data_IF_007817100167
#
_entry.id   IF_007817100167
#
_cell.length_a   1.000
_cell.length_b   1.000
_cell.length_c   1.000
_cell.angle_alpha   90.00
_cell.angle_beta   90.00
_cell.angle_gamma   90.00
#
_symmetry.space_group_name_H-M   'P 1'
#
loop_
_entity.id
_entity.type
_entity.pdbx_description
1 polymer ?
#
# COMPACT_ATOMS: atom_id res chain seq x y z
N UNK A 1 5.48 21.20 -15.35
CA UNK A 1 5.57 19.73 -15.74
C UNK A 1 5.25 18.83 -14.55
N UNK A 2 4.62 17.95 -14.97
CA UNK A 2 4.60 16.64 -14.19
C UNK A 2 6.00 15.91 -14.66
N UNK A 3 6.31 15.52 -13.52
CA UNK A 3 7.43 14.62 -13.13
C UNK A 3 6.67 13.12 -13.61
N UNK A 4 7.62 12.60 -14.47
CA UNK A 4 7.28 11.67 -14.85
C UNK A 4 7.35 10.63 -13.57
N UNK A 5 5.74 9.85 -13.25
CA UNK A 5 5.90 8.67 -12.70
C UNK A 5 7.07 7.34 -13.03
N UNK A 6 7.82 7.52 -12.31
CA UNK A 6 8.94 6.72 -12.82
C UNK A 6 8.92 5.64 -11.23
N UNK A 7 7.88 5.05 -11.40
CA UNK A 7 7.74 3.37 -10.27
C UNK A 7 8.71 3.03 -10.93
N UNK A 8 10.07 2.55 -10.78
CA UNK A 8 10.97 1.42 -11.60
C UNK A 8 10.63 0.32 -11.88
N UNK A 9 9.80 0.16 -11.12
CA UNK A 9 9.31 -1.27 -11.09
C UNK A 9 7.74 -1.75 -12.50
N UNK A 10 7.97 -2.78 -13.42
CA UNK A 10 7.45 -2.97 -14.10
C UNK A 10 5.81 -3.47 -13.40
N UNK A 11 4.27 -2.94 -13.95
CA UNK A 11 3.51 -3.12 -13.89
C UNK A 11 2.76 -4.95 -13.84
N UNK A 12 3.50 -4.83 -14.90
CA UNK A 12 3.68 -6.64 -15.56
C UNK A 12 4.43 -7.97 -14.28
N UNK A 13 5.00 -6.97 -13.45
CA UNK A 13 5.74 -7.72 -12.14
C UNK A 13 5.31 -7.82 -10.69
N UNK A 14 3.88 -7.35 -11.01
CA UNK A 14 3.48 -7.09 -9.41
C UNK A 14 2.10 -7.62 -9.81
N UNK A 15 1.76 -8.20 -8.61
CA UNK A 15 0.20 -9.22 -9.13
C UNK A 15 -0.83 -8.04 -8.47
N UNK A 16 -1.98 -8.12 -8.69
CA UNK A 16 -3.49 -7.60 -8.54
C UNK A 16 -3.11 -7.37 -7.21
N UNK A 17 -2.79 -7.67 -5.91
CA UNK A 17 -2.70 -7.14 -4.36
C UNK A 17 -1.76 -7.19 -4.40
N UNK A 18 -1.03 -6.48 -4.92
CA UNK A 18 0.62 -5.51 -4.70
C UNK A 18 1.68 -6.58 -4.84
N UNK A 19 1.25 -8.10 -4.44
CA UNK A 19 2.73 -9.02 -4.51
C UNK A 19 3.34 -9.05 -5.55
N UNK A 20 5.12 -9.19 -5.29
CA UNK A 20 6.13 -9.17 -5.96
C UNK A 20 6.40 -10.24 -6.90
N UNK A 21 6.50 -9.90 -7.76
CA UNK A 21 6.51 -11.84 -8.53
C UNK A 21 7.84 -11.91 -9.47
N UNK A 22 8.63 -12.87 -9.28
CA UNK A 22 9.49 -13.47 -9.81
C UNK A 22 9.57 -14.62 -10.21
N UNK A 23 10.59 -14.59 -10.94
CA UNK A 23 10.61 -16.23 -11.98
C UNK A 23 11.31 -17.44 -10.26
N UNK A 24 10.99 -18.62 -10.41
CA UNK A 24 11.62 -19.70 -9.46
C UNK A 24 13.21 -19.65 -9.32
N UNK A 25 13.93 -19.56 -9.82
CA UNK A 25 15.40 -19.88 -10.01
C UNK A 25 16.10 -18.37 -9.27
N UNK A 26 14.92 -17.18 -8.92
CA UNK A 26 15.65 -16.07 -8.31
C UNK A 26 16.76 -16.42 -7.36
N UNK A 27 18.10 -15.69 -7.72
CA UNK A 27 19.23 -15.68 -6.60
C UNK A 27 19.15 -14.13 -6.04
N UNK A 28 18.79 -13.48 -6.34
CA UNK A 28 18.19 -11.94 -5.69
C UNK A 28 17.39 -11.69 -3.82
N UNK A 29 17.04 -12.90 -3.79
CA UNK A 29 16.81 -13.36 -2.10
C UNK A 29 17.61 -13.85 -1.75
N UNK A 30 18.05 -13.46 -0.40
CA UNK A 30 18.62 -13.96 0.52
C UNK A 30 18.12 -15.46 0.91
N UNK A 31 19.02 -16.20 1.36
CA UNK A 31 18.65 -17.59 1.26
C UNK A 31 18.13 -17.77 3.08
N UNK A 32 18.51 -16.85 3.79
CA UNK A 32 17.74 -16.94 5.00
C UNK A 32 16.57 -16.50 5.12
N UNK A 33 15.62 -15.83 3.65
CA UNK A 33 14.70 -14.82 3.89
C UNK A 33 13.70 -15.93 3.46
N UNK A 34 14.49 -16.49 2.19
CA UNK A 34 13.52 -17.45 1.59
C UNK A 34 13.61 -19.26 2.69
N UNK A 35 14.13 -19.33 3.54
CA UNK A 35 14.03 -20.15 4.39
C UNK A 35 13.06 -19.91 5.74
N UNK A 36 12.60 -18.32 5.58
CA UNK A 36 11.67 -18.29 7.01
C UNK A 36 10.38 -18.61 6.70
N UNK A 37 9.89 -19.47 6.64
CA UNK A 37 8.43 -20.39 6.59
C UNK A 37 6.92 -19.61 6.46
N UNK A 38 6.87 -19.96 5.26
CA UNK A 38 5.37 -19.25 5.00
C UNK A 38 5.47 -17.43 4.43
N UNK A 39 6.94 -17.22 4.34
CA UNK A 39 6.64 -16.04 3.64
C UNK A 39 6.54 -15.64 2.13
N UNK A 40 7.03 -16.33 1.66
CA UNK A 40 6.77 -16.21 0.29
C UNK A 40 5.76 -17.22 -0.24
N UNK A 41 5.00 -16.49 -1.49
CA UNK A 41 4.24 -18.01 -2.13
C UNK A 41 5.11 -18.55 -3.41
N UNK A 42 5.42 -19.69 -3.44
CA UNK A 42 5.70 -20.65 -4.03
C UNK A 42 4.90 -21.39 -5.48
N UNK A 43 4.85 -21.51 -6.49
CA UNK A 43 4.37 -21.77 -7.44
C UNK A 43 5.60 -22.58 -8.58
N UNK A 44 4.93 -23.42 -9.34
CA UNK A 44 5.94 -23.66 -10.73
C UNK A 44 5.98 -22.88 -11.33
N UNK A 45 5.42 -21.52 -11.49
CA UNK A 45 5.56 -20.65 -12.83
C UNK A 45 6.47 -19.63 -12.10
N UNK A 46 6.42 -18.92 -10.89
CA UNK A 46 6.84 -17.84 -10.31
C UNK A 46 7.04 -18.20 -8.21
N UNK A 47 7.89 -17.03 -7.62
CA UNK A 47 7.51 -17.14 -6.41
C UNK A 47 7.12 -15.41 -6.29
N UNK A 48 6.11 -15.26 -5.39
CA UNK A 48 5.21 -13.88 -4.59
C UNK A 48 6.58 -13.37 -3.62
N UNK A 49 5.91 -12.19 -3.08
CA UNK A 49 6.44 -11.66 -1.99
C UNK A 49 5.69 -11.93 -0.95
N UNK A 50 4.26 -12.74 -0.95
CA UNK A 50 3.28 -12.39 0.09
C UNK A 50 2.68 -13.94 0.11
N UNK A 51 3.64 -14.62 0.94
CA UNK A 51 2.94 -15.90 1.22
C UNK A 51 1.89 -16.22 2.19
N UNK A 52 1.76 -17.55 3.11
CA UNK A 52 0.74 -17.37 3.92
C UNK A 52 0.74 -17.35 5.28
N UNK A 53 2.12 -16.55 5.80
CA UNK A 53 2.23 -15.85 6.70
C UNK A 53 1.83 -14.24 6.89
N UNK A 54 1.82 -13.99 5.79
CA UNK A 54 0.78 -12.34 5.64
C UNK A 54 -0.63 -12.53 5.67
N UNK A 55 -0.88 -13.59 6.05
CA UNK A 55 -2.59 -14.05 5.62
C UNK A 55 -3.01 -14.56 7.23
N UNK A 56 -1.78 -14.68 8.12
CA UNK A 56 -2.06 -16.01 9.32
C UNK A 56 -2.58 -15.34 10.40
N UNK A 57 -3.98 -16.11 10.67
CA UNK A 57 -4.97 -16.11 12.01
C UNK A 57 -4.13 -16.16 13.41
N UNK A 58 -2.95 -15.15 13.55
CA UNK A 58 -2.50 -15.18 14.89
C UNK A 58 -2.57 -14.26 16.46
N UNK A 59 -2.92 -14.49 17.68
CA UNK A 59 -2.71 -13.56 18.02
C UNK A 59 -1.54 -12.04 18.28
N UNK A 60 -2.46 -10.79 18.88
CA UNK A 60 -1.30 -9.81 18.41
C UNK A 60 0.29 -9.84 19.23
N UNK A 61 -0.12 -10.61 20.17
CA UNK A 61 1.69 -10.70 20.58
C UNK A 61 2.42 -11.25 19.74
N UNK A 62 1.70 -12.65 18.75
CA UNK A 62 2.79 -13.49 18.32
C UNK A 62 3.08 -12.62 16.76
N UNK A 63 2.13 -11.57 16.31
CA UNK A 63 2.52 -10.64 15.25
C UNK A 63 3.33 -9.88 15.82
N UNK A 64 3.57 -9.56 17.06
CA UNK A 64 4.08 -8.33 17.01
C UNK A 64 6.22 -9.22 17.27
N UNK A 65 5.58 -10.13 18.00
CA UNK A 65 7.16 -10.90 17.77
C UNK A 65 7.98 -11.17 16.53
N UNK A 66 6.89 -11.58 16.07
CA UNK A 66 6.89 -11.83 14.32
C UNK A 66 7.50 -10.23 13.58
N UNK A 67 6.63 -9.22 13.70
CA UNK A 67 7.62 -7.80 13.39
C UNK A 67 8.62 -7.48 13.99
N UNK A 68 8.93 -8.03 14.84
CA UNK A 68 10.11 -7.58 15.96
C UNK A 68 11.34 -8.40 14.90
N UNK A 69 11.18 -9.86 14.88
CA UNK A 69 12.24 -10.59 14.31
C UNK A 69 12.31 -10.00 12.91
N UNK A 70 11.14 -9.61 11.56
CA UNK A 70 11.68 -9.20 10.62
C UNK A 70 12.10 -8.43 10.12
N UNK A 71 12.06 -7.07 11.27
CA UNK A 71 12.77 -5.71 11.45
C UNK A 71 13.84 -5.51 12.28
N UNK A 72 14.32 -6.45 13.05
CA UNK A 72 15.96 -7.00 13.46
C UNK A 72 16.63 -7.28 12.23
N UNK A 73 15.44 -7.99 11.74
CA UNK A 73 16.34 -9.23 9.93
C UNK A 73 16.66 -8.15 9.04
N UNK A 74 15.41 -7.40 8.67
CA UNK A 74 16.10 -6.08 7.77
C UNK A 74 17.30 -5.18 7.98
N UNK A 75 17.88 -4.77 9.85
CA UNK A 75 18.96 -3.78 10.09
C UNK A 75 20.15 -5.30 9.79
N UNK A 76 19.72 -6.39 9.80
CA UNK A 76 21.25 -7.03 9.54
C UNK A 76 21.59 -7.39 8.18
N UNK A 77 20.35 -7.30 7.33
CA UNK A 77 20.69 -7.27 6.10
C UNK A 77 21.87 -6.54 5.29
N UNK A 78 22.48 -6.70 4.97
CA UNK A 78 23.65 -5.62 3.90
C UNK A 78 23.66 -5.74 2.62
N UNK A 79 24.07 -5.10 1.83
CA UNK A 79 24.16 -5.01 0.53
C UNK A 79 25.46 -5.76 0.20
N UNK A 80 26.24 -6.81 -0.67
CA UNK A 80 27.17 -7.50 -1.02
C UNK A 80 27.07 -7.03 -2.56
N UNK A 81 28.24 -7.05 -2.46
CA UNK A 81 29.30 -6.39 -4.44
C UNK A 81 28.24 -7.69 -5.37
N UNK A 82 27.92 -8.73 -4.73
CA UNK A 82 27.30 -9.85 -5.94
C UNK A 82 25.59 -9.53 -5.43
N UNK A 83 25.21 -9.45 -4.14
CA UNK A 83 23.68 -9.62 -3.86
C UNK A 83 22.94 -8.62 -3.69
N UNK A 84 22.34 -7.75 -3.94
CA UNK A 84 21.67 -6.66 -3.57
C UNK A 84 20.38 -7.13 -2.34
N UNK A 85 20.21 -6.74 -0.98
CA UNK A 85 18.86 -7.21 -0.05
C UNK A 85 17.81 -6.49 -0.43
N UNK A 86 17.73 -5.49 -1.05
CA UNK A 86 16.45 -5.13 -1.13
C UNK A 86 15.54 -5.29 -1.63
N UNK A 87 15.37 -6.80 -2.05
CA UNK A 87 13.94 -6.82 -2.33
C UNK A 87 13.48 -7.97 -1.20
N UNK A 88 14.73 -8.54 -0.43
CA UNK A 88 14.27 -9.26 0.82
C UNK A 88 13.95 -8.21 1.77
N UNK A 89 14.40 -7.58 2.17
CA UNK A 89 14.03 -5.86 3.08
C UNK A 89 12.68 -5.11 2.93
N UNK A 90 12.29 -5.47 1.61
CA UNK A 90 10.74 -4.93 1.18
C UNK A 90 10.02 -6.05 1.80
N UNK A 91 10.17 -7.42 1.35
CA UNK A 91 9.10 -8.14 1.78
C UNK A 91 9.07 -8.29 3.03
N UNK A 92 10.21 -8.38 3.70
CA UNK A 92 10.52 -8.09 5.33
C UNK A 92 9.45 -6.98 6.03
N UNK A 93 9.44 -5.56 5.77
CA UNK A 93 8.80 -4.76 5.98
C UNK A 93 7.19 -4.81 5.29
N UNK A 94 6.75 -5.40 4.45
CA UNK A 94 5.45 -5.58 3.77
C UNK A 94 4.91 -5.98 4.92
N UNK A 95 5.33 -7.35 5.01
CA UNK A 95 5.05 -8.06 6.52
C UNK A 95 4.50 -7.69 7.64
N UNK A 96 6.14 -7.02 8.03
CA UNK A 96 5.50 -6.22 9.39
C UNK A 96 4.52 -5.27 9.07
N UNK A 97 4.74 -4.08 8.43
CA UNK A 97 3.55 -3.36 8.12
C UNK A 97 2.44 -3.81 8.40
N UNK A 98 2.11 -5.24 7.49
CA UNK A 98 0.89 -5.59 7.60
C UNK A 98 0.08 -6.48 9.20
N UNK A 99 1.30 -6.92 9.63
CA UNK A 99 0.92 -6.72 11.08
C UNK A 99 0.69 -5.75 11.87
N UNK A 100 1.66 -4.92 12.15
CA UNK A 100 1.53 -3.53 12.52
C UNK A 100 0.50 -3.28 12.98
N UNK A 101 -0.51 -2.80 11.42
CA UNK A 101 -1.80 -2.44 10.85
C UNK A 101 -2.76 -3.27 11.82
N UNK A 102 -3.00 -4.48 11.84
CA UNK A 102 -3.55 -5.84 11.84
C UNK A 102 -3.41 -5.15 13.68
N UNK A 103 -2.18 -5.47 14.35
CA UNK A 103 -2.35 -5.18 15.91
C UNK A 103 -3.44 -4.04 16.02
N UNK A 104 -2.96 -3.02 15.21
CA UNK A 104 -3.54 -1.41 15.76
C UNK A 104 -4.98 -1.28 15.40
N UNK A 105 -5.69 -1.98 14.28
CA UNK A 105 -6.83 -2.29 14.03
C UNK A 105 -7.37 -3.11 15.81
N UNK A 106 -7.04 -4.06 16.42
CA UNK A 106 -7.31 -4.46 17.78
C UNK A 106 -7.28 -3.86 18.79
N UNK A 107 -5.96 -2.96 18.74
CA UNK A 107 -6.09 -1.91 20.15
C UNK A 107 -7.47 -0.72 19.75
N UNK A 108 -7.59 -0.26 18.77
CA UNK A 108 -8.18 0.76 18.40
C UNK A 108 -9.85 0.31 18.34
N UNK A 109 -10.34 -0.52 18.79
CA UNK A 109 -11.39 -1.22 19.22
C UNK A 109 -11.73 -1.89 21.09
N UNK A 110 -10.28 -1.36 21.15
CA UNK A 110 -10.27 -1.52 22.87
C UNK A 110 -10.83 0.11 23.71
N UNK A 111 -11.55 -0.27 24.38
CA UNK A 111 -12.04 0.95 25.16
C UNK A 111 -10.94 1.08 26.01
N UNK A 112 -9.90 0.52 26.94
CA UNK A 112 -9.02 0.72 27.34
C UNK A 112 -7.56 1.52 26.47
N UNK A 113 -7.72 1.72 25.00
CA UNK A 113 -6.59 1.74 24.79
C UNK A 113 -6.24 3.57 24.70
N UNK A 114 -5.30 3.82 24.86
CA UNK A 114 -4.72 5.33 24.85
C UNK A 114 -3.91 5.79 23.75
N UNK A 115 -4.08 7.11 23.47
CA UNK A 115 -3.47 7.45 22.17
C UNK A 115 -1.94 6.93 22.47
N UNK A 116 -1.06 7.73 23.60
CA UNK A 116 0.32 6.89 23.65
C UNK A 116 0.57 5.78 23.14
N UNK A 117 -0.40 5.07 23.49
CA UNK A 117 -0.36 3.14 23.34
C UNK A 117 -0.22 3.21 21.67
N UNK A 118 -0.54 3.71 20.90
CA UNK A 118 -0.87 4.13 19.52
C UNK A 118 -0.19 4.48 18.88
N UNK A 119 0.67 5.62 18.89
CA UNK A 119 1.75 6.53 18.76
C UNK A 119 2.98 5.99 18.21
N UNK A 120 3.06 4.92 19.07
CA UNK A 120 4.50 4.37 19.02
C UNK A 120 4.24 3.32 18.14
N UNK A 121 2.71 2.24 17.73
CA UNK A 121 2.77 1.72 16.73
C UNK A 121 2.76 1.91 15.75
N UNK A 122 2.04 3.54 15.39
CA UNK A 122 2.30 4.46 14.08
C UNK A 122 3.85 5.01 13.57
N UNK A 123 4.71 5.33 14.60
CA UNK A 123 5.63 5.14 14.45
C UNK A 123 6.47 4.21 13.47
N UNK A 124 6.44 2.67 13.74
CA UNK A 124 6.70 1.46 13.86
C UNK A 124 6.28 1.17 12.21
N UNK A 125 4.78 1.59 11.58
CA UNK A 125 3.97 1.38 11.03
C UNK A 125 4.94 2.72 9.97
N UNK A 126 5.12 3.80 10.03
CA UNK A 126 6.02 4.73 9.02
C UNK A 126 6.62 4.35 8.98
N UNK A 127 8.13 3.46 9.93
CA UNK A 127 9.18 2.81 9.08
C UNK A 127 9.23 1.78 8.62
N UNK A 128 8.50 0.77 8.07
CA UNK A 128 8.32 0.07 7.61
C UNK A 128 7.64 0.52 6.01
N UNK A 129 6.89 1.47 6.46
CA UNK A 129 6.13 2.16 5.35
C UNK A 129 7.30 3.02 4.19
N UNK A 130 8.58 3.17 4.86
CA UNK A 130 10.02 4.37 4.22
C UNK A 130 9.99 3.09 3.57
N UNK A 131 10.42 1.86 4.27
CA UNK A 131 11.00 0.88 3.44
C UNK A 131 10.54 0.49 2.37
N UNK A 132 9.29 0.28 2.49
CA UNK A 132 8.26 -0.13 1.11
C UNK A 132 8.05 0.86 0.16
N UNK A 133 7.90 2.35 0.49
CA UNK A 133 8.16 3.14 -0.53
C UNK A 133 9.66 3.24 -1.09
N UNK A 134 10.45 3.45 -0.54
CA UNK A 134 12.26 3.74 -0.48
C UNK A 134 12.38 2.74 -1.89
N UNK A 135 12.40 1.52 -1.24
CA UNK A 135 12.47 0.65 -2.15
C UNK A 135 11.76 0.51 -3.69
N UNK A 136 10.26 0.67 -3.81
CA UNK A 136 9.41 0.51 -5.24
C UNK A 136 10.16 2.02 -5.69
N UNK A 137 10.44 2.97 -5.24
CA UNK A 137 10.61 4.90 -5.54
C UNK A 137 12.57 4.22 -6.30
N UNK A 138 12.84 3.53 -5.64
CA UNK A 138 14.35 3.52 -5.90
C UNK A 138 15.41 4.36 -5.29
N UNK A 139 15.05 4.70 -4.19
CA UNK A 139 15.31 5.89 -2.85
C UNK A 139 16.53 4.96 -1.88
N UNK A 140 17.37 6.14 -1.20
CA UNK A 140 17.76 5.45 -0.21
C UNK A 140 17.18 5.76 1.05
N UNK A 141 17.11 4.80 2.07
CA UNK A 141 16.40 4.82 3.55
C UNK A 141 17.32 4.76 4.44
N UNK A 142 17.32 5.17 5.32
CA UNK A 142 17.08 5.13 6.95
C UNK A 142 16.39 4.26 8.07
N UNK A 143 17.01 3.08 8.02
CA UNK A 143 15.92 2.36 9.16
C UNK A 143 16.30 2.07 10.58
N UNK A 144 15.26 2.48 11.49
CA UNK A 144 15.40 2.30 12.63
C UNK A 144 15.10 0.95 13.33
N UNK A 145 15.42 -0.18 13.47
CA UNK A 145 14.44 -1.32 14.44
C UNK A 145 14.12 -1.11 15.64
N UNK A 146 14.73 0.20 16.52
CA UNK A 146 14.03 0.69 17.71
C UNK A 146 13.15 0.56 17.93
N UNK A 147 11.74 1.45 17.07
CA UNK A 147 10.76 2.16 16.52
C UNK A 147 10.12 0.79 17.06
N UNK A 148 10.50 -0.19 16.61
CA UNK A 148 9.64 -1.80 16.25
C UNK A 148 9.98 -2.35 17.50
N UNK A 149 11.12 -2.71 18.14
CA UNK A 149 11.87 -3.44 19.08
C UNK A 149 11.05 -3.01 20.46
N UNK A 150 11.31 -1.83 20.38
CA UNK A 150 10.40 -1.34 22.12
C UNK A 150 9.16 -1.53 22.10
N UNK A 151 8.18 -1.90 21.19
CA UNK A 151 6.90 -1.34 21.09
C UNK A 151 6.57 -2.84 22.25
N UNK A 152 5.33 -2.36 23.18
CA UNK A 152 4.49 -3.58 23.92
C UNK A 152 3.10 -3.55 23.54
N UNK A 153 2.76 -3.92 23.54
CA UNK A 153 1.21 -4.83 24.06
C UNK A 153 0.53 -4.09 25.67
N UNK A 154 -0.78 -3.55 25.42
CA UNK A 154 -1.29 -3.28 26.72
C UNK A 154 -1.55 -4.84 26.76
N UNK A 155 -1.67 -5.32 28.51
CA UNK A 155 -2.40 -6.76 28.74
C UNK A 155 -3.30 -7.36 27.91
N UNK A 156 -4.03 -6.66 28.42
CA UNK A 156 -6.08 -6.31 27.54
C UNK A 156 -5.88 -6.75 25.95
N UNK A 157 -4.90 -6.82 25.33
CA UNK A 157 -4.76 -7.22 23.79
C UNK A 157 -3.67 -8.16 23.85
N UNK A 158 -2.97 -8.63 24.14
CA UNK A 158 -1.67 -9.51 23.91
C UNK A 158 -2.65 -11.12 23.16
N UNK A 159 -3.53 -11.64 23.39
CA UNK A 159 -4.33 -12.56 23.14
C UNK A 159 -5.38 -11.97 22.07
N UNK A 160 -5.08 -11.17 21.96
CA UNK A 160 -6.36 -10.73 20.73
C UNK A 160 -6.34 -11.65 19.35
N UNK A 161 -7.06 -11.92 19.08
CA UNK A 161 -6.57 -12.30 17.86
C UNK A 161 -7.50 -11.35 16.13
N UNK A 162 -6.35 -10.73 15.83
CA UNK A 162 -7.00 -9.51 15.03
C UNK A 162 -7.32 -10.45 13.76
N UNK A 163 -8.84 -9.70 13.48
CA UNK A 163 -8.47 -10.25 11.87
C UNK A 163 -6.99 -10.56 10.64
N UNK A 164 -7.87 -11.31 9.92
CA UNK A 164 -6.89 -11.53 8.62
C UNK A 164 -6.64 -9.86 7.93
N UNK A 165 -5.90 -9.49 7.60
CA UNK A 165 -5.80 -8.31 6.40
C UNK A 165 -6.33 -9.08 5.28
N UNK A 166 -7.36 -8.10 5.07
CA UNK A 166 -7.64 -8.48 3.44
C UNK A 166 -7.96 -6.74 3.16
N UNK A 167 -7.84 -6.60 2.12
CA UNK A 167 -7.61 -5.54 0.54
C UNK A 167 -7.21 -4.14 1.22
N UNK A 168 -6.91 -3.41 -0.06
CA UNK A 168 -6.21 -2.42 0.01
C UNK A 168 -4.70 -2.09 -0.41
N UNK A 169 -3.46 -2.98 -0.15
CA UNK A 169 -2.42 -2.99 -0.19
C UNK A 169 -1.55 -2.76 -1.44
N UNK A 170 -1.93 -2.68 -2.15
CA UNK A 170 -1.25 -2.36 -3.72
C UNK A 170 -0.03 -1.01 -3.70
N UNK A 171 0.95 -1.56 -3.11
CA UNK A 171 1.67 0.16 -3.03
C UNK A 171 2.39 0.53 -3.78
N UNK A 172 2.35 -0.27 -4.81
CA UNK A 172 2.32 0.84 -6.24
C UNK A 172 1.62 1.30 -6.45
N UNK A 173 0.00 0.75 -7.07
CA UNK A 173 -0.85 2.07 -6.98
C UNK A 173 -1.04 2.59 -6.37
N UNK A 174 -0.96 2.69 -4.59
CA UNK A 174 -0.82 3.79 -3.72
C UNK A 174 0.37 4.86 -3.69
N UNK A 175 1.31 4.42 -3.93
CA UNK A 175 2.46 5.44 -4.77
C UNK A 175 1.87 6.14 -6.05
N UNK A 176 1.77 5.40 -6.87
CA UNK A 176 1.31 5.79 -7.95
C UNK A 176 0.37 7.23 -8.12
N UNK A 177 -1.07 6.85 -7.04
CA UNK A 177 -1.78 7.68 -6.42
C UNK A 177 -1.24 8.96 -5.73
N UNK A 178 -0.47 8.78 -4.79
CA UNK A 178 0.31 9.42 -3.87
C UNK A 178 1.24 10.61 -4.84
N UNK A 179 1.15 10.40 -6.10
CA UNK A 179 2.12 11.51 -7.14
C UNK A 179 0.97 12.75 -7.68
N UNK A 180 -0.32 11.71 -8.14
CA UNK A 180 -1.81 12.73 -8.65
C UNK A 180 -1.40 14.31 -8.19
N UNK A 181 -2.03 14.26 -6.93
CA UNK A 181 -1.94 15.42 -6.30
C UNK A 181 -0.79 15.44 -4.56
N UNK A 182 0.33 15.73 -4.82
CA UNK A 182 1.63 15.63 -3.72
C UNK A 182 1.29 16.55 -3.22
N UNK A 183 0.98 16.64 -1.79
CA UNK A 183 0.45 17.30 -0.56
C UNK A 183 1.74 17.33 0.34
N UNK A 184 2.85 17.47 0.17
CA UNK A 184 4.11 17.04 1.11
C UNK A 184 3.89 17.38 2.45
N UNK A 185 3.25 18.82 2.43
CA UNK A 185 2.60 19.67 4.58
C UNK A 185 1.62 19.18 4.75
N UNK A 186 1.30 17.97 4.01
CA UNK A 186 -0.14 17.60 4.87
C UNK A 186 -0.40 16.87 5.77
N UNK A 187 -0.41 16.57 6.74
CA UNK A 187 -1.12 15.62 7.62
C UNK A 187 -2.04 14.72 7.36
N UNK A 188 -1.31 13.33 7.39
CA UNK A 188 -1.98 12.12 6.36
C UNK A 188 -2.86 11.19 7.58
N UNK A 189 -4.15 11.01 7.05
CA UNK A 189 -5.01 10.52 8.12
C UNK A 189 -5.48 9.22 7.31
N UNK A 190 -5.10 7.89 7.57
CA UNK A 190 -5.59 6.95 7.74
C UNK A 190 -6.78 6.26 7.57
N UNK A 191 -8.03 5.47 7.16
CA UNK A 191 -8.81 4.98 7.75
C UNK A 191 -8.56 3.39 7.58
N UNK A 192 -8.61 3.28 9.03
CA UNK A 192 -8.05 1.72 9.49
C UNK A 192 -9.39 0.54 8.97
N UNK A 193 -8.52 -0.09 8.93
CA UNK A 193 -8.77 -1.43 7.54
C UNK A 193 -8.19 -1.11 6.09
N UNK A 194 -8.82 -0.56 5.52
CA UNK A 194 -8.51 0.00 3.96
C UNK A 194 -7.53 0.89 4.10
N UNK A 195 -7.76 1.77 4.01
CA UNK A 195 -6.69 3.39 4.22
C UNK A 195 -5.50 3.09 4.51
N UNK A 196 -5.28 2.09 5.49
CA UNK A 196 -4.21 2.87 6.57
C UNK A 196 -2.88 2.60 6.30
N UNK A 197 -2.68 1.26 4.96
CA UNK A 197 -1.67 0.71 4.56
C UNK A 197 -1.33 2.32 3.63
N UNK A 198 -2.11 2.46 3.02
CA UNK A 198 -2.29 3.68 1.66
C UNK A 198 -2.02 5.24 1.99
N UNK A 199 -2.40 5.29 3.32
CA UNK A 199 -2.09 6.24 4.21
C UNK A 199 -0.31 6.21 4.66
N UNK A 200 0.22 5.28 5.06
CA UNK A 200 1.33 5.12 5.74
C UNK A 200 2.37 5.05 4.70
N UNK A 201 2.30 4.11 3.28
CA UNK A 201 3.18 4.56 2.09
C UNK A 201 2.98 6.15 1.57
N UNK A 202 1.91 6.85 1.57
CA UNK A 202 1.23 7.96 1.02
C UNK A 202 2.13 9.12 2.34
N UNK A 203 1.92 9.06 3.50
CA UNK A 203 3.04 9.52 4.59
C UNK A 203 4.42 9.18 4.27
N UNK A 204 5.10 8.29 4.25
CA UNK A 204 6.57 7.76 3.70
C UNK A 204 6.55 8.83 2.62
N UNK A 205 5.85 8.86 1.33
CA UNK A 205 6.45 9.34 0.22
C UNK A 205 6.61 10.56 0.16
N UNK A 206 5.56 11.26 1.37
CA UNK A 206 5.50 12.91 1.09
C UNK A 206 6.50 13.20 2.43
N UNK A 207 7.02 12.44 3.46
CA UNK A 207 7.61 12.64 4.30
C UNK A 207 6.85 13.39 5.69
N UNK A 208 5.48 13.02 5.41
CA UNK A 208 4.38 13.58 6.33
C UNK A 208 4.11 12.64 7.49
N UNK A 209 3.71 13.55 8.46
CA UNK A 209 2.73 12.67 9.72
C UNK A 209 1.43 11.89 9.06
N UNK A 210 1.48 11.12 10.17
CA UNK A 210 0.18 9.43 10.09
C UNK A 210 -0.25 9.88 11.16
N UNK A 211 -1.22 9.77 10.64
CA UNK A 211 -2.62 9.44 12.07
C UNK A 211 -3.48 8.72 11.09
N UNK A 212 -4.37 8.10 12.19
CA UNK A 212 -5.06 7.15 11.91
C UNK A 212 -6.90 7.40 12.39
N UNK A 213 -7.90 7.17 11.76
CA UNK A 213 -9.00 7.04 12.14
C UNK A 213 -9.80 5.66 12.20
N UNK A 214 -10.64 5.32 13.14
CA UNK A 214 -11.47 4.20 12.97
C UNK A 214 -13.16 4.35 12.75
N UNK A 215 -13.22 4.41 11.63
CA UNK A 215 -14.97 4.68 11.18
C UNK A 215 -15.10 3.66 10.81
N UNK A 216 -16.53 2.91 11.13
CA UNK A 216 -16.87 1.60 10.86
C UNK A 216 -18.43 2.20 10.31
N UNK A 217 -18.83 1.46 9.03
CA UNK A 217 -20.35 1.42 7.93
C UNK A 217 -20.59 0.40 8.29
N UNK A 218 -19.71 -0.65 8.32
CA UNK A 218 -20.30 -2.18 8.04
C UNK A 218 -20.64 -3.02 8.88
N UNK A 219 -19.93 -4.47 8.77
CA UNK A 219 -20.20 -5.59 10.01
C UNK A 219 -19.57 -5.13 11.25
N UNK A 220 -18.88 -3.70 11.15
CA UNK A 220 -18.14 -3.24 12.81
C UNK A 220 -18.51 -2.08 13.18
N UNK A 221 -19.89 -2.15 12.99
CA UNK A 221 -20.41 -0.61 13.64
C UNK A 221 -20.56 -0.53 15.00
N UNK A 222 -20.26 -1.57 15.38
CA UNK A 222 -20.06 -1.74 17.28
C UNK A 222 -18.84 -1.16 17.85
N UNK A 223 -17.37 -0.84 16.98
CA UNK A 223 -16.34 -0.86 17.12
C UNK A 223 -15.81 0.43 16.34
N UNK A 224 -16.31 1.38 15.88
CA UNK A 224 -15.91 2.41 15.81
C UNK A 224 -15.53 2.80 17.05
N UNK A 225 -14.47 4.31 16.08
CA UNK A 225 -13.45 4.94 17.57
C UNK A 225 -13.62 6.23 17.17
N UNK A 226 -14.67 7.28 18.04
CA UNK A 226 -14.65 8.52 17.93
C UNK A 226 -13.17 9.65 17.64
N UNK A 227 -12.15 9.08 18.04
CA UNK A 227 -10.54 9.27 18.17
C UNK A 227 -10.31 9.73 16.50
N UNK A 228 -8.98 10.35 16.59
CA UNK A 228 -8.13 10.42 15.82
C UNK A 228 -7.17 10.18 16.74
N UNK A 229 -6.33 9.17 16.11
CA UNK A 229 -4.88 9.04 16.74
C UNK A 229 -3.71 9.22 16.01
N UNK A 230 -2.49 9.00 16.61
CA UNK A 230 -1.41 9.73 16.28
C UNK A 230 -1.10 11.00 16.77
N UNK A 231 -0.30 11.85 15.70
CA UNK A 231 0.31 13.39 16.84
C UNK A 231 -0.86 14.09 16.42
N UNK A 232 -0.49 14.68 17.43
CA UNK A 232 -1.37 16.59 17.14
C UNK A 232 -1.52 16.82 16.18
N UNK A 233 -2.38 17.65 15.21
CA UNK A 233 -2.00 18.19 14.52
C UNK A 233 -1.72 19.48 14.23
N UNK A 234 -1.15 20.14 14.17
CA UNK A 234 -1.10 21.76 14.03
C UNK A 234 -2.09 22.70 13.59
N UNK A 235 -2.64 23.57 13.99
CA UNK A 235 -3.35 24.35 13.79
C UNK A 235 -2.65 24.99 12.68
N UNK A 236 -3.77 24.89 11.54
CA UNK A 236 -3.91 25.77 9.86
C UNK A 236 -2.77 24.47 9.11
N UNK A 237 -2.16 23.56 9.85
CA UNK A 237 -1.76 22.34 8.63
C UNK A 237 -2.49 21.79 8.01
N UNK A 238 -2.56 21.62 6.80
CA UNK A 238 -3.27 20.79 5.70
C UNK A 238 -3.51 19.29 6.20
N UNK A 239 -4.48 18.73 6.17
CA UNK A 239 -4.98 17.68 6.62
C UNK A 239 -5.44 17.01 5.03
N UNK A 240 -5.31 15.41 5.07
CA UNK A 240 -5.24 14.89 4.07
C UNK A 240 -5.94 13.36 4.55
N UNK A 241 -7.32 12.81 4.18
CA UNK A 241 -7.76 11.65 4.59
C UNK A 241 -7.72 10.83 3.49
N UNK A 242 -7.10 9.17 3.51
CA UNK A 242 -7.00 8.23 2.32
C UNK A 242 -7.45 7.28 3.02
N UNK A 243 -9.08 6.55 2.11
CA UNK A 243 -9.40 5.45 1.80
C UNK A 243 -8.41 4.75 1.06
N UNK A 244 -8.77 3.16 1.08
CA UNK A 244 -8.05 2.49 -0.01
C UNK A 244 -9.28 2.26 -1.36
N UNK A 245 -10.66 2.72 -0.64
CA UNK A 245 -11.56 2.85 -1.68
C UNK A 245 -12.72 3.54 -1.45
N UNK A 246 -13.38 4.01 -2.49
CA UNK A 246 -14.54 4.93 -2.29
C UNK A 246 -15.35 4.36 -3.73
N UNK A 247 -16.32 3.42 -2.87
CA UNK A 247 -17.98 3.29 -3.38
C UNK A 247 -19.08 4.00 -3.55
N UNK A 248 -19.07 4.73 -2.52
CA UNK A 248 -20.39 5.99 -2.01
C UNK A 248 -19.61 7.05 -1.53
N UNK A 249 -18.83 6.99 -1.20
CA UNK A 249 -17.86 8.32 -0.54
C UNK A 249 -18.24 8.41 1.14
N UNK A 250 -19.26 7.52 1.91
CA UNK A 250 -19.88 7.53 2.77
C UNK A 250 -18.89 7.23 4.26
N UNK A 251 -18.11 6.71 4.11
CA UNK A 251 -16.57 6.65 5.00
C UNK A 251 -16.07 7.62 4.99
N UNK A 252 -15.51 7.89 3.92
CA UNK A 252 -14.45 8.94 4.03
C UNK A 252 -15.45 10.08 4.28
N UNK A 253 -16.97 10.54 4.48
CA UNK A 253 -17.67 11.82 4.89
C UNK A 253 -17.22 11.42 5.74
N UNK A 254 -17.59 10.52 6.64
CA UNK A 254 -17.81 10.10 8.46
C UNK A 254 -16.10 10.55 8.77
N UNK A 255 -15.30 10.14 8.35
CA UNK A 255 -13.67 10.39 8.61
C UNK A 255 -13.60 11.89 8.24
N UNK A 256 -14.08 12.84 7.59
CA UNK A 256 -14.04 13.67 6.99
C UNK A 256 -14.56 14.47 8.06
N UNK A 257 -15.94 14.52 8.70
CA UNK A 257 -16.72 14.85 10.15
C UNK A 257 -15.88 14.58 11.32
N UNK A 258 -15.43 13.56 11.65
CA UNK A 258 -14.59 13.37 12.52
C UNK A 258 -13.27 14.41 12.54
N UNK A 259 -12.58 14.23 11.72
CA UNK A 259 -11.17 15.17 11.49
C UNK A 259 -11.87 16.49 11.87
N UNK A 260 -12.53 17.22 11.12
CA UNK A 260 -13.10 18.45 11.10
C UNK A 260 -13.71 18.67 12.58
N UNK A 261 -14.42 18.11 13.38
CA UNK A 261 -14.88 17.94 15.01
C UNK A 261 -13.78 18.52 15.39
N UNK A 262 -12.39 17.45 15.73
CA UNK A 262 -11.40 17.04 16.65
C UNK A 262 -10.52 18.81 16.17
N UNK A 263 -10.31 19.07 14.61
CA UNK A 263 -9.29 19.84 14.13
C UNK A 263 -9.32 21.05 13.31
N UNK A 264 -10.79 21.54 13.68
CA UNK A 264 -11.02 22.71 13.13
C UNK A 264 -11.19 22.85 11.83
N UNK A 265 -10.39 21.51 10.58
CA UNK A 265 -10.41 22.02 9.55
C UNK A 265 -10.66 20.93 8.59
N UNK A 266 -11.13 21.40 7.42
CA UNK A 266 -12.08 19.95 6.45
C UNK A 266 -10.96 19.66 5.50
N UNK A 267 -10.43 18.46 5.98
CA UNK A 267 -9.47 17.56 5.25
C UNK A 267 -9.91 17.66 4.01
N UNK A 268 -9.05 17.61 2.89
CA UNK A 268 -8.81 16.79 1.45
C UNK A 268 -9.01 15.56 1.66
N UNK A 269 -10.14 14.79 0.88
CA UNK A 269 -10.38 13.83 0.81
C UNK A 269 -9.67 12.86 -0.75
N UNK A 270 -9.33 10.99 -0.12
CA UNK A 270 -8.41 10.91 -1.08
C UNK A 270 -9.14 9.26 -0.78
N UNK A 271 -9.30 8.82 -2.01
CA UNK A 271 -9.35 7.42 -2.20
C UNK A 271 -7.99 6.53 -3.29
N UNK A 272 -7.64 5.57 -2.84
CA UNK A 272 -6.32 4.74 -3.80
C UNK A 272 -7.36 4.77 -5.08
N UNK A 273 -8.43 3.33 -4.25
CA UNK A 273 -9.28 2.89 -5.89
C UNK A 273 -11.00 3.93 -5.64
N UNK A 274 -11.33 3.90 -6.96
CA UNK A 274 -12.51 4.66 -7.22
C UNK A 274 -13.37 3.35 -7.84
N UNK A 275 -14.47 3.47 -7.17
CA UNK A 275 -15.91 2.63 -8.12
C UNK A 275 -16.18 2.91 -9.37
N UNK A 276 -15.13 3.28 -10.43
CA UNK A 276 -15.53 3.95 -11.81
C UNK A 276 -16.51 3.01 -12.79
N UNK A 277 -16.28 1.54 -12.50
CA UNK A 277 -17.35 0.71 -12.68
C UNK A 277 -19.05 1.23 -12.27
N UNK A 278 -19.36 0.82 -11.07
CA UNK A 278 -20.46 1.29 -10.48
C UNK A 278 -20.72 2.72 -10.95
N UNK A 279 -19.60 3.90 -11.18
CA UNK A 279 -20.34 5.03 -12.00
C UNK A 279 -20.93 5.10 -13.65
N UNK A 280 -20.30 4.47 -13.72
CA UNK A 280 -20.84 3.45 -15.09
C UNK A 280 -22.20 3.81 -15.42
N UNK A 281 -22.26 2.05 -14.68
CA UNK A 281 -23.71 1.43 -14.42
C UNK A 281 -24.66 2.23 -14.09
N UNK A 282 -24.84 3.43 -12.92
CA UNK A 282 -25.37 4.31 -12.42
C UNK A 282 -25.39 5.37 -13.21
N UNK A 283 -24.61 5.78 -14.01
CA UNK A 283 -24.65 7.41 -14.88
C UNK A 283 -25.13 7.21 -16.74
N UNK A 284 -24.30 5.89 -17.18
CA UNK A 284 -24.71 5.40 -18.31
C UNK A 284 -25.73 4.39 -18.50
N UNK A 285 -25.40 3.13 -17.87
CA UNK A 285 -26.98 2.08 -17.51
C UNK A 285 -28.04 2.44 -17.27
N UNK A 286 -27.87 3.62 -15.89
CA UNK A 286 -29.29 3.79 -15.64
C UNK A 286 -29.70 3.09 -13.96
N UNK A 287 -28.42 2.31 -13.67
CA UNK A 287 -29.13 1.48 -12.22
C UNK A 287 -29.02 2.43 -11.05
N UNK A 288 -29.82 1.88 -10.42
CA UNK A 288 -30.03 2.28 -9.06
C UNK A 288 -29.00 2.63 -8.12
N UNK A 289 -27.99 2.30 -8.71
CA UNK A 289 -26.73 2.11 -7.28
C UNK A 289 -26.09 3.23 -6.72
N UNK A 290 -26.33 3.42 -5.43
CA UNK A 290 -25.39 4.94 -4.90
C UNK A 290 -24.13 4.69 -5.03
N UNK A 291 -23.62 5.93 -6.11
CA UNK A 291 -22.51 5.90 -6.37
C UNK A 291 -21.33 7.07 -5.74
N UNK A 292 -20.31 7.30 -5.23
CA UNK A 292 -19.51 8.77 -4.69
C UNK A 292 -19.42 9.69 -6.36
N UNK A 293 -19.59 10.79 -5.80
CA UNK A 293 -19.64 12.39 -6.67
C UNK A 293 -18.33 12.51 -6.80
N UNK A 294 -17.65 12.35 -7.95
CA UNK A 294 -16.10 12.86 -8.43
C UNK A 294 -16.25 14.24 -8.05
N UNK A 295 -16.89 15.01 -8.29
CA UNK A 295 -16.80 16.53 -7.54
C UNK A 295 -16.86 16.91 -6.30
N UNK A 296 -17.19 15.75 -5.51
CA UNK A 296 -16.83 15.93 -4.05
C UNK A 296 -15.25 15.58 -3.34
N UNK A 297 -14.82 14.95 -4.66
CA UNK A 297 -13.67 14.04 -3.81
C UNK A 297 -12.58 15.07 -4.11
N UNK A 298 -11.48 15.62 -3.27
CA UNK A 298 -10.22 16.49 -4.01
C UNK A 298 -9.63 16.22 -4.69
N UNK A 299 -9.34 14.96 -4.69
CA UNK A 299 -8.25 14.10 -5.36
C UNK A 299 -8.92 13.02 -6.15
N UNK A 300 -9.12 12.66 -7.36
CA UNK A 300 -9.52 11.56 -8.31
C UNK A 300 -8.54 10.70 -8.59
N UNK A 301 -8.20 9.22 -8.11
CA UNK A 301 -7.14 8.43 -8.89
C UNK A 301 -7.97 7.54 -10.03
N UNK A 302 -7.34 6.99 -11.13
CA UNK A 302 -7.56 6.47 -12.28
C UNK A 302 -8.10 4.77 -11.53
N UNK A 303 -7.62 4.38 -10.61
CA UNK A 303 -7.32 3.12 -10.43
C UNK A 303 -9.50 2.71 -10.05
N UNK A 304 -9.93 1.86 -10.97
CA UNK A 304 -11.15 0.54 -10.72
C UNK A 304 -11.09 0.20 -9.05
N UNK A 305 -12.23 -0.06 -9.16
CA UNK A 305 -12.04 -0.77 -7.69
C UNK A 305 -12.62 -2.28 -7.94
N UNK A 306 -11.78 -3.37 -7.24
CA UNK A 306 -11.76 -4.70 -7.20
C UNK A 306 -13.03 -5.45 -7.09
N UNK A 307 -13.54 -5.55 -8.02
CA UNK A 307 -14.64 -6.52 -7.74
C UNK A 307 -14.59 -7.42 -6.79
N UNK A 308 -15.22 -7.92 -5.91
CA UNK A 308 -15.52 -9.14 -5.24
C UNK A 308 -15.44 -10.39 -5.52
N UNK A 309 -16.33 -10.82 -6.68
CA UNK A 309 -15.97 -11.60 -7.08
C UNK A 309 -14.82 -12.31 -7.96
N UNK A 310 -13.86 -11.41 -8.65
CA UNK A 310 -12.57 -11.34 -8.80
C UNK A 310 -11.47 -11.52 -8.02
N UNK A 311 -11.89 -11.03 -6.72
CA UNK A 311 -10.64 -11.26 -5.83
C UNK A 311 -11.46 -12.59 -4.97
N UNK A 312 -13.01 -12.92 -4.89
CA UNK A 312 -12.78 -14.27 -4.74
C UNK A 312 -12.27 -15.26 -5.54
N UNK A 313 -12.61 -15.06 -6.51
CA UNK A 313 -11.69 -16.29 -7.73
C UNK A 313 -10.71 -16.24 -7.48
N UNK A 314 -9.61 -14.78 -7.29
CA UNK A 314 -8.40 -15.39 -6.74
C UNK A 314 -7.46 -15.59 -5.34
N UNK A 315 -8.79 -15.52 -4.45
CA UNK A 315 -8.30 -15.79 -2.99
C UNK A 315 -8.96 -17.33 -2.71
N UNK A 316 -10.05 -17.68 -3.41
CA UNK A 316 -10.62 -19.00 -2.95
C UNK A 316 -10.38 -20.03 -3.36
N UNK A 317 -10.35 -19.96 -4.47
CA UNK A 317 -9.36 -20.65 -5.57
C UNK A 317 -8.46 -21.80 -4.70
N UNK A 318 -8.62 -23.30 -4.85
CA UNK A 318 -6.95 -23.61 -4.22
C UNK A 318 -6.39 -23.20 -5.99
N UNK A 319 -4.97 -22.77 -5.75
CA UNK A 319 -3.85 -22.32 -6.54
C UNK A 319 -4.12 -23.19 -7.88
N UNK A 320 -5.21 -24.10 -9.03
CA UNK A 320 -4.94 -24.87 -9.93
C UNK A 320 -5.29 -24.26 -11.19
N UNK A 321 -5.75 -23.26 -11.46
CA UNK A 321 -5.84 -22.44 -12.36
C UNK A 321 -4.76 -21.75 -12.52
N UNK A 322 -3.74 -22.05 -13.01
CA UNK A 322 -2.81 -20.98 -13.49
C UNK A 322 -3.34 -19.61 -14.27
N UNK A 323 -3.98 -19.51 -15.49
CA UNK A 323 -4.90 -18.47 -15.56
C UNK A 323 -4.80 -17.56 -14.92
N UNK A 324 -5.31 -17.18 -13.64
CA UNK A 324 -5.17 -16.03 -12.45
C UNK A 324 -3.98 -15.62 -12.37
N UNK A 325 -3.00 -16.59 -11.88
CA UNK A 325 -2.03 -16.67 -11.13
C UNK A 325 -1.23 -15.13 -12.10
N UNK A 326 -1.42 -14.94 -13.45
CA UNK A 326 -1.32 -14.46 -14.19
C UNK A 326 -1.67 -12.87 -13.95
N UNK A 327 -2.75 -12.61 -13.19
CA UNK A 327 -3.28 -10.81 -13.63
C UNK A 327 -2.06 -10.20 -12.97
N UNK A 328 -2.10 -9.17 -13.76
CA UNK A 328 -0.98 -8.06 -12.52
C UNK A 328 -1.38 -6.98 -12.83
N UNK A 329 -0.80 -5.65 -11.99
CA UNK A 329 -0.98 -5.09 -12.03
C UNK A 329 -1.01 -3.63 -13.40
N UNK A 330 -1.18 -4.13 -14.37
CA UNK A 330 -0.83 -3.89 -15.86
C UNK A 330 -1.77 -4.51 -16.46
N UNK A 331 -2.66 -5.65 -16.13
CA UNK A 331 -3.89 -5.71 -16.41
C UNK A 331 -5.31 -4.78 -15.91
N UNK A 332 -4.70 -4.33 -14.64
CA UNK A 332 -5.49 -3.12 -14.00
C UNK A 332 -5.69 -2.44 -14.41
N UNK A 333 -4.21 -1.22 -15.04
CA UNK A 333 -4.29 -0.33 -15.56
C UNK A 333 -5.02 0.00 -17.13
N UNK A 334 -4.81 -1.53 -17.56
CA UNK A 334 -5.51 -1.53 -19.27
C UNK A 334 -6.86 -1.57 -18.75
N UNK A 335 -7.58 -2.66 -17.55
CA UNK A 335 -8.94 -2.38 -17.20
C UNK A 335 -9.56 -0.55 -16.81
N UNK A 336 -8.88 -0.09 -15.89
CA UNK A 336 -9.32 0.91 -15.62
C UNK A 336 -9.45 1.80 -16.82
N UNK A 337 -7.96 2.06 -17.54
CA UNK A 337 -8.22 2.93 -18.46
C UNK A 337 -9.51 2.50 -20.03
N UNK A 338 -9.67 1.47 -19.67
CA UNK A 338 -11.00 1.02 -20.81
C UNK A 338 -12.17 1.54 -20.19
N UNK A 339 -12.92 1.23 -18.85
CA UNK A 339 -13.89 1.65 -18.00
C UNK A 339 -13.83 3.31 -18.23
N UNK A 340 -12.31 4.12 -17.68
CA UNK A 340 -12.37 5.82 -17.71
C UNK A 340 -12.60 6.20 -19.17
N UNK A 341 -12.71 5.38 -20.63
CA UNK A 341 -12.37 5.82 -21.58
C UNK A 341 -13.96 5.68 -21.93
N UNK A 342 -14.75 4.74 -21.82
CA UNK A 342 -16.15 4.94 -21.80
C UNK A 342 -16.82 5.88 -20.75
N UNK A 343 -16.49 6.10 -20.00
CA UNK A 343 -17.28 7.45 -18.80
C UNK A 343 -16.84 8.65 -19.67
N UNK A 344 -15.42 9.18 -20.22
CA UNK A 344 -15.03 9.86 -20.69
C UNK A 344 -16.03 10.19 -22.19
N UNK A 345 -15.89 9.21 -23.00
CA UNK A 345 -16.92 9.32 -24.26
C UNK A 345 -18.38 9.27 -24.13
N UNK A 346 -19.05 8.84 -22.69
CA UNK A 346 -20.69 8.90 -22.94
C UNK A 346 -20.47 10.28 -22.09
N UNK A 347 -19.86 10.67 -20.51
CA UNK A 347 -20.50 11.96 -19.71
C UNK A 347 -19.27 13.18 -20.31
N UNK A 348 -19.88 13.79 -21.52
CA UNK A 348 -19.25 15.06 -22.07
C UNK A 348 -18.48 15.87 -21.10
N UNK A 349 -19.06 16.13 -19.92
CA UNK A 349 -18.86 16.92 -19.23
C UNK A 349 -17.85 16.84 -18.61
N UNK A 350 -17.40 15.54 -18.26
CA UNK A 350 -16.16 15.13 -17.12
C UNK A 350 -14.56 15.91 -17.33
N UNK A 351 -14.64 16.68 -16.88
CA UNK A 351 -13.02 17.22 -17.22
C UNK A 351 -12.07 16.26 -16.25
N UNK A 352 -12.57 15.51 -15.30
CA UNK A 352 -11.50 15.15 -14.97
C UNK A 352 -11.08 13.69 -15.44
N UNK A 353 -11.88 13.18 -16.16
CA UNK A 353 -12.05 12.18 -16.49
C UNK A 353 -10.74 12.16 -18.23
N UNK A 354 -10.54 12.97 -18.52
CA UNK A 354 -9.14 13.33 -20.07
C UNK A 354 -8.28 13.10 -19.09
N UNK A 355 -7.60 13.87 -17.52
CA UNK A 355 -6.50 14.20 -16.80
C UNK A 355 -6.19 12.53 -16.44
N UNK A 356 -6.90 11.74 -16.09
CA UNK A 356 -6.90 10.56 -15.45
C UNK A 356 -6.77 9.43 -16.98
N UNK A 357 -7.55 10.06 -18.12
CA UNK A 357 -6.88 8.84 -18.96
C UNK A 357 -5.52 9.12 -19.48
N UNK A 358 -5.08 10.50 -19.43
CA UNK A 358 -3.72 10.96 -20.36
C UNK A 358 -2.58 10.09 -19.19
N UNK A 359 -3.12 10.36 -17.93
CA UNK A 359 -2.38 9.78 -16.75
C UNK A 359 -2.15 8.12 -16.90
N UNK A 360 -3.00 7.10 -16.89
CA UNK A 360 -2.69 5.95 -17.70
C UNK A 360 -2.17 5.38 -18.49
N UNK A 361 -2.51 6.58 -20.11
CA UNK A 361 -1.68 6.63 -21.22
C UNK A 361 -0.03 6.39 -21.11
N UNK A 362 0.18 7.35 -20.21
CA UNK A 362 1.93 7.32 -19.43
C UNK A 362 2.34 6.37 -18.77
N UNK A 363 1.51 5.55 -18.17
CA UNK A 363 1.86 4.19 -17.46
C UNK A 363 2.21 3.33 -18.37
N UNK A 364 0.67 3.16 -19.41
CA UNK A 364 0.86 2.31 -20.58
C UNK A 364 2.29 2.13 -21.38
N UNK A 365 2.16 3.69 -21.73
CA UNK A 365 3.70 3.76 -22.33
C UNK A 365 4.70 3.68 -22.14
N UNK A 366 4.86 3.32 -20.20
CA UNK A 366 6.16 2.81 -20.16
C UNK A 366 6.24 1.20 -20.81
N UNK A 367 5.15 0.89 -22.15
CA UNK A 367 5.57 -0.77 -21.93
C UNK A 367 4.98 -1.02 -23.22
N UNK A 368 5.89 -0.97 -23.84
CA UNK A 368 6.19 -2.22 -25.16
C UNK A 368 7.66 -2.91 -24.82
N UNK A 369 6.92 -3.87 -24.89
CA UNK A 369 7.83 -5.26 -24.99
C UNK A 369 7.26 -6.66 -24.65
N UNK A 370 7.89 -6.90 -26.04
CA UNK A 370 7.12 -8.44 -26.66
C UNK A 370 6.62 -9.28 -25.28
N UNK A 371 5.58 -9.90 -25.94
CA UNK A 371 4.26 -10.48 -24.25
C UNK A 371 5.03 -11.55 -23.87
N UNK A 372 6.49 -12.68 -24.38
CA UNK A 372 6.57 -13.71 -24.43
C UNK A 372 7.16 -13.78 -22.63
N UNK A 373 7.49 -12.99 -22.11
CA UNK A 373 8.12 -13.15 -20.91
C UNK A 373 7.76 -12.58 -19.44
N UNK A 374 7.61 -13.32 -18.08
CA UNK A 374 7.50 -12.61 -16.65
C UNK A 374 8.79 -11.73 -16.83
N UNK A 375 8.55 -10.74 -16.42
CA UNK A 375 9.31 -9.89 -15.63
C UNK A 375 10.01 -10.39 -14.40
N UNK A 376 11.16 -10.27 -13.90
CA UNK A 376 11.28 -10.63 -12.75
C UNK A 376 11.68 -9.35 -11.93
N UNK A 377 10.64 -8.97 -10.81
CA UNK A 377 10.23 -8.06 -9.85
C UNK A 377 11.81 -7.83 -9.17
N UNK A 378 11.93 -8.58 -8.52
CA UNK A 378 12.80 -8.92 -7.17
C UNK A 378 14.53 -8.68 -8.27
N UNK A 379 14.84 -9.07 -9.21
CA UNK A 379 15.89 -8.60 -10.29
C UNK A 379 15.99 -6.96 -10.35
N UNK A 380 14.54 -6.57 -10.79
CA UNK A 380 14.34 -5.19 -10.89
C UNK A 380 15.32 -4.51 -9.99
N UNK A 381 14.69 -4.59 -8.36
CA UNK A 381 14.93 -3.94 -6.66
C UNK A 381 16.14 -3.93 -7.07
N UNK A 382 16.27 -5.64 -7.05
CA UNK A 382 18.08 -5.17 -6.44
C UNK A 382 19.21 -4.79 -7.43
N UNK A 383 18.77 -4.40 -8.67
CA UNK A 383 19.50 -3.38 -9.99
C UNK A 383 18.94 -2.03 -9.64
N UNK A 384 18.11 -1.64 -8.89
CA UNK A 384 17.58 -0.24 -8.34
C UNK A 384 18.21 0.50 -6.98
N UNK A 385 18.65 -0.46 -6.58
CA UNK A 385 19.45 -0.09 -5.00
C UNK A 385 20.54 0.83 -5.16
N UNK A 386 19.97 2.08 -4.10
CA UNK A 386 21.06 3.65 -4.51
C UNK A 386 22.29 3.05 -3.13
N UNK A 387 22.01 1.81 -2.35
CA UNK A 387 23.01 1.66 -1.29
C UNK A 387 23.86 0.82 -2.08
N UNK A 388 24.04 0.11 -3.14
CA UNK A 388 24.69 -0.93 -4.18
C UNK A 388 25.45 0.29 -5.26
N UNK A 389 24.77 1.13 -5.63
CA UNK A 389 24.85 2.10 -6.28
C UNK A 389 25.90 3.53 -5.75
N UNK A 390 25.97 3.84 -4.46
CA UNK A 390 26.95 4.34 -3.98
C UNK A 390 28.11 3.67 -3.50
N UNK A 391 28.33 2.78 -3.00
CA UNK A 391 29.78 1.70 -3.22
C UNK A 391 30.12 1.67 -4.15
N UNK A 392 29.39 1.38 -5.21
CA UNK A 392 30.05 1.06 -6.83
C UNK A 392 31.18 3.22 -6.90
N UNK A 393 30.99 4.01 -7.04
CA UNK A 393 31.22 5.20 -7.15
C UNK A 393 32.40 5.22 -5.41
N UNK A 394 32.58 4.60 -4.60
CA UNK A 394 33.68 4.88 -3.44
C UNK A 394 34.87 3.95 -4.08
N UNK A 395 34.64 2.84 -4.37
CA UNK A 395 35.24 1.85 -4.98
C UNK A 395 36.20 2.42 -6.46
N UNK A 396 35.68 3.09 -7.37
CA UNK A 396 35.94 3.94 -8.73
C UNK A 396 36.64 5.33 -8.60
N UNK A 397 36.54 5.67 -6.99
CA UNK A 397 37.95 6.43 -6.85
C UNK A 397 38.84 6.18 -6.15
N UNK A 398 39.94 5.21 -6.88
CA UNK A 398 41.71 5.09 -6.70
C UNK A 398 41.67 5.29 -8.05
N UNK A 399 42.22 6.86 -8.13
CA UNK A 399 43.02 7.58 -8.96
C UNK A 399 44.28 6.96 -8.82
N UNK A 400 45.11 6.46 -9.44
CA UNK A 400 46.43 7.07 -9.73
C UNK A 400 47.05 8.18 -8.90
N UNK A 401 47.82 7.28 -8.36
CA UNK A 401 49.35 8.24 -8.19
C UNK A 401 50.45 7.27 -8.63
#
# INVERSE_FOLDING_TARGET
>A
MMESLSPVLDLRSIGLLGELRSVPETRYLTKQVMALPGLLTEKPAFVGSRGIAYYEQKPCHELLMTAKYYTEYISQLECTDKLCTAPSKYILADHSLAKLLRIVDSLLSSPQTVNEDIVLFIDGIKECAKVVSSTLMGTAFTFSPSSIHDLKLPSSAEHKVPRPFIEGDNHLLTLAAAQIDKCPNSSVVGIMLGGSAAAAVTAAAWDSELNLVKVSRYDDASRKSNHLWGSNIPLGQTVTIIDDNCGTGDTLRQAIDLVMAQTGQRPKARAVELHWEKLLRSRVYGHADRVFNPETLDVLTPWCFRHHQVLDRLINQPFADDKYVHTTTADWVAYSYSLLSVLHDTLTDSTWAAKLLRFLLNLKAQTPLNYEQPIDAFKALAYQCPECSARKKQFGKKEVN
#
